data_IF_920951326810
#
_entry.id   IF_920951326810
#
_cell.length_a   1.000
_cell.length_b   1.000
_cell.length_c   1.000
_cell.angle_alpha   90.00
_cell.angle_beta   90.00
_cell.angle_gamma   90.00
#
_symmetry.space_group_name_H-M   'P 1'
#
loop_
_entity.id
_entity.type
_entity.pdbx_description
1 polymer ?
#
# COMPACT_ATOMS: atom_id res chain seq x y z
N UNK A 1 27.23 32.47 7.65
CA UNK A 1 27.28 31.27 7.24
C UNK A 1 26.44 31.42 5.88
N UNK A 2 27.96 30.90 5.38
CA UNK A 2 27.30 30.63 3.23
C UNK A 2 25.92 29.63 3.23
N UNK A 3 25.10 30.30 3.03
CA UNK A 3 24.22 29.28 2.13
C UNK A 3 25.01 28.20 1.34
N UNK A 4 24.75 26.58 1.72
CA UNK A 4 25.21 25.07 1.21
C UNK A 4 24.50 25.83 -0.60
N UNK A 5 25.35 25.37 -1.58
CA UNK A 5 24.69 25.49 -2.63
C UNK A 5 23.78 23.94 -2.54
N UNK A 6 22.70 24.29 -3.06
CA UNK A 6 22.03 23.07 -3.74
C UNK A 6 22.67 21.76 -4.44
N UNK A 7 22.18 20.46 -4.67
CA UNK A 7 22.75 19.52 -5.22
C UNK A 7 21.71 19.85 -6.56
N UNK A 8 22.34 19.88 -7.69
CA UNK A 8 21.22 20.40 -8.99
C UNK A 8 20.43 19.21 -9.19
N UNK A 9 20.24 17.83 -8.89
CA UNK A 9 19.00 17.02 -9.18
C UNK A 9 17.78 17.63 -8.11
N UNK A 10 18.53 18.05 -6.79
CA UNK A 10 17.54 18.62 -5.73
C UNK A 10 16.67 20.04 -6.34
N UNK A 11 17.72 20.76 -7.16
CA UNK A 11 16.93 22.15 -7.60
C UNK A 11 16.12 21.24 -8.55
N UNK A 12 16.11 20.64 -9.59
CA UNK A 12 15.50 20.07 -10.94
C UNK A 12 14.67 19.81 -10.40
N UNK A 13 14.65 18.68 -9.15
CA UNK A 13 13.19 18.46 -9.12
C UNK A 13 12.43 19.32 -8.34
N UNK A 14 12.51 20.18 -7.53
CA UNK A 14 12.00 21.22 -7.08
C UNK A 14 11.31 22.01 -7.69
N UNK A 15 12.11 22.56 -8.99
CA UNK A 15 11.51 23.30 -9.69
C UNK A 15 10.53 22.85 -10.69
N UNK A 16 10.27 21.40 -11.34
CA UNK A 16 9.22 21.09 -11.74
C UNK A 16 7.72 20.60 -10.65
N UNK A 17 8.47 20.50 -9.41
CA UNK A 17 7.33 20.45 -8.43
C UNK A 17 6.61 21.88 -7.78
N UNK A 18 7.64 22.72 -8.33
CA UNK A 18 6.88 23.86 -8.21
C UNK A 18 6.18 24.68 -8.81
N UNK A 19 6.50 24.10 -10.53
CA UNK A 19 5.24 24.54 -11.80
C UNK A 19 4.55 23.49 -11.50
N UNK A 20 4.15 22.62 -11.41
CA UNK A 20 3.09 21.29 -11.35
C UNK A 20 2.40 21.43 -10.22
N UNK A 21 2.90 21.13 -9.27
CA UNK A 21 2.14 20.54 -7.92
C UNK A 21 1.85 21.52 -7.18
N UNK A 22 2.37 22.53 -7.04
CA UNK A 22 2.27 23.19 -5.37
C UNK A 22 0.94 24.06 -6.35
N UNK A 23 1.03 24.70 -7.17
CA UNK A 23 -0.15 25.70 -7.31
C UNK A 23 -1.39 24.60 -7.00
N UNK A 24 -2.17 23.73 -7.02
CA UNK A 24 -2.94 22.88 -6.90
C UNK A 24 -2.97 22.24 -5.47
N UNK A 25 -1.78 21.74 -5.20
CA UNK A 25 -2.06 21.34 -3.67
C UNK A 25 -2.42 22.41 -2.62
N UNK A 26 -1.86 24.38 -2.75
CA UNK A 26 -1.83 25.01 -2.01
C UNK A 26 -3.28 25.53 -1.95
N UNK A 27 -4.19 25.40 -3.43
CA UNK A 27 -5.36 25.98 -3.83
C UNK A 27 -6.33 25.17 -2.68
N UNK A 28 -5.58 23.64 -2.78
CA UNK A 28 -6.46 22.70 -2.10
C UNK A 28 -6.05 23.00 -0.34
N UNK A 29 -5.56 23.41 0.36
CA UNK A 29 -4.80 23.87 1.35
C UNK A 29 -4.08 23.22 1.96
N UNK A 30 -3.32 22.52 1.63
CA UNK A 30 -2.32 21.53 2.14
C UNK A 30 -1.50 22.77 2.65
N UNK A 31 -0.53 21.94 3.15
CA UNK A 31 0.70 22.39 4.17
C UNK A 31 1.61 22.20 3.49
N UNK A 32 3.04 22.65 3.75
CA UNK A 32 4.17 21.56 3.19
C UNK A 32 4.71 22.40 3.83
N UNK A 33 6.18 21.03 4.25
CA UNK A 33 7.39 20.73 5.12
C UNK A 33 8.04 19.67 3.88
N UNK A 34 9.47 20.49 3.66
CA UNK A 34 10.20 19.52 2.68
C UNK A 34 9.79 19.47 1.19
N UNK A 35 9.56 17.72 1.07
CA UNK A 35 9.48 17.44 0.12
C UNK A 35 7.86 16.25 0.63
N UNK A 36 6.87 17.12 1.59
CA UNK A 36 6.10 16.40 2.00
C UNK A 36 4.90 17.52 2.04
N UNK A 37 3.74 17.04 1.45
CA UNK A 37 2.80 18.28 1.32
C UNK A 37 1.32 17.66 2.04
N UNK A 38 0.72 18.20 3.22
CA UNK A 38 -0.76 16.97 3.55
C UNK A 38 -1.54 18.58 3.71
N UNK A 39 -3.09 17.56 4.07
CA UNK A 39 -3.77 18.81 4.13
C UNK A 39 -5.04 17.95 5.23
N UNK A 40 -5.72 18.40 6.09
CA UNK A 40 -6.77 17.81 6.89
C UNK A 40 -7.91 18.01 6.49
N UNK A 41 -9.11 17.00 6.25
CA UNK A 41 -10.17 17.50 6.84
C UNK A 41 -10.74 17.19 8.19
N UNK A 42 -11.86 17.01 8.79
CA UNK A 42 -12.84 16.59 9.31
C UNK A 42 -13.12 14.96 8.94
N UNK A 43 -13.14 14.64 7.63
CA UNK A 43 -13.17 12.91 7.57
C UNK A 43 -11.69 12.70 7.19
N UNK A 44 -10.51 13.51 6.64
CA UNK A 44 -9.81 12.80 6.46
C UNK A 44 -8.21 13.46 6.14
N UNK A 45 -7.09 12.62 6.24
CA UNK A 45 -5.95 13.35 6.62
C UNK A 45 -5.27 12.61 5.15
N UNK A 46 -4.90 13.63 4.33
CA UNK A 46 -4.19 13.37 3.39
C UNK A 46 -2.55 13.90 3.14
N UNK A 47 -1.78 13.35 2.61
CA UNK A 47 -0.53 13.42 2.56
C UNK A 47 0.00 13.44 0.82
N UNK A 48 0.81 14.29 0.14
CA UNK A 48 1.70 14.19 -1.18
C UNK A 48 3.54 14.37 -0.70
N UNK A 49 3.71 13.23 -0.96
CA UNK A 49 5.10 13.03 -0.85
C UNK A 49 5.87 12.69 -2.68
N UNK A 50 6.88 14.12 -2.74
CA UNK A 50 8.38 13.64 -3.40
C UNK A 50 8.93 12.86 -2.94
N UNK A 51 9.29 11.77 -3.83
CA UNK A 51 10.42 10.15 -3.06
C UNK A 51 11.28 10.65 -3.81
N UNK A 52 12.42 10.89 -3.29
CA UNK A 52 13.95 10.58 -4.37
C UNK A 52 14.01 9.64 -4.11
N UNK A 53 14.82 8.69 -5.15
CA UNK A 53 15.44 7.88 -5.03
C UNK A 53 16.62 7.65 -4.46
N UNK A 54 17.01 6.02 -3.70
CA UNK A 54 18.15 6.13 -2.81
C UNK A 54 19.75 6.27 -3.70
N UNK A 55 19.47 6.03 -4.98
CA UNK A 55 20.72 5.61 -6.11
C UNK A 55 20.37 7.47 -6.78
N UNK A 56 20.43 8.40 -5.98
CA UNK A 56 20.75 9.33 -6.66
C UNK A 56 21.83 10.00 -6.32
N UNK A 57 22.77 10.41 -7.50
CA UNK A 57 23.93 11.56 -7.17
C UNK A 57 23.54 13.08 -7.17
N UNK A 58 24.79 13.75 -7.12
CA UNK A 58 24.89 15.32 -6.99
C UNK A 58 23.86 15.26 -8.73
N UNK A 59 24.40 14.76 -10.12
CA UNK A 59 24.44 15.33 -11.57
C UNK A 59 22.89 14.61 -12.17
N UNK A 60 22.59 13.45 -11.48
CA UNK A 60 21.50 12.42 -12.27
C UNK A 60 20.53 11.99 -10.93
N UNK A 61 19.16 11.39 -10.94
CA UNK A 61 18.35 11.00 -10.11
C UNK A 61 17.22 10.79 -10.48
N UNK A 62 16.38 10.37 -10.12
CA UNK A 62 14.52 9.83 -10.13
C UNK A 62 13.88 10.36 -8.65
N UNK A 63 12.76 10.55 -8.96
CA UNK A 63 11.75 10.74 -8.39
C UNK A 63 10.14 10.18 -8.85
N UNK A 64 9.42 10.00 -7.66
CA UNK A 64 8.05 9.25 -8.35
C UNK A 64 7.40 10.21 -6.99
N UNK A 65 5.89 10.18 -7.40
CA UNK A 65 5.41 11.00 -6.11
C UNK A 65 4.12 9.66 -5.67
N UNK A 66 4.28 9.44 -4.27
CA UNK A 66 3.57 9.22 -3.16
C UNK A 66 2.35 9.61 -3.00
N UNK A 67 0.72 9.28 -2.78
CA UNK A 67 -0.40 10.11 -2.21
C UNK A 67 -0.66 8.89 -1.30
N UNK A 68 -0.90 9.22 0.05
CA UNK A 68 -1.57 8.82 1.21
C UNK A 68 -2.61 9.01 1.81
N UNK A 69 -3.57 8.56 2.05
CA UNK A 69 -4.86 9.18 2.95
C UNK A 69 -4.88 8.00 4.23
N UNK A 70 -5.61 8.80 5.70
CA UNK A 70 -5.87 8.03 6.39
C UNK A 70 -7.58 8.61 6.72
N UNK A 71 -7.91 7.75 7.52
CA UNK A 71 -9.36 8.60 7.67
C UNK A 71 -10.14 8.59 9.30
N UNK A 72 -9.60 9.08 9.86
CA UNK A 72 -10.25 9.42 11.50
C UNK A 72 -11.23 8.95 11.69
N UNK A 73 -12.33 9.54 11.18
CA UNK A 73 -13.66 8.60 10.88
C UNK A 73 -13.95 7.42 11.40
N UNK A 74 -12.60 6.92 11.00
CA UNK A 74 -12.63 4.60 10.53
C UNK A 74 -12.22 4.20 12.41
N UNK A 75 -11.33 5.72 13.11
CA UNK A 75 -10.70 4.92 14.09
C UNK A 75 -9.25 4.92 13.76
N UNK A 76 -8.54 5.69 12.77
CA UNK A 76 -7.15 5.67 12.19
C UNK A 76 -6.56 6.89 12.85
N UNK A 77 -5.65 6.94 13.67
CA UNK A 77 -4.23 7.54 14.03
C UNK A 77 -4.29 8.85 13.04
N UNK A 78 -4.60 9.62 13.17
CA UNK A 78 -3.89 11.13 12.41
C UNK A 78 -2.26 11.09 12.41
N UNK A 79 -1.83 10.92 11.71
CA UNK A 79 -0.28 11.13 11.59
C UNK A 79 0.58 12.19 11.74
N UNK A 80 1.03 11.92 13.20
CA UNK A 80 1.85 12.82 13.21
C UNK A 80 3.03 13.53 13.10
N UNK A 81 3.48 13.01 11.67
CA UNK A 81 4.45 13.43 11.10
C UNK A 81 3.83 14.17 9.61
N UNK A 82 4.19 14.78 8.60
CA UNK A 82 3.90 15.02 7.67
C UNK A 82 4.62 13.54 6.34
N UNK A 83 4.01 13.70 5.30
CA UNK A 83 4.23 12.55 4.32
C UNK A 83 3.38 11.72 4.36
N UNK A 84 3.05 10.69 2.72
CA UNK A 84 2.29 9.63 2.80
C UNK A 84 3.15 8.53 3.31
N UNK A 85 4.01 8.56 3.49
CA UNK A 85 4.64 7.14 4.61
C UNK A 85 3.86 7.09 5.46
N UNK A 86 4.01 7.90 6.32
CA UNK A 86 2.79 7.96 7.75
C UNK A 86 0.96 7.61 7.23
N UNK A 87 0.83 7.71 6.65
CA UNK A 87 -0.55 7.24 5.67
C UNK A 87 -0.88 5.85 6.50
N UNK A 88 -2.40 5.30 6.64
CA UNK A 88 -3.02 4.37 6.53
C UNK A 88 -2.54 3.15 5.23
N UNK A 89 -2.77 4.45 4.17
CA UNK A 89 -3.24 4.04 2.86
C UNK A 89 -2.19 4.70 2.13
N UNK A 90 -1.21 4.10 1.12
CA UNK A 90 -0.35 4.42 0.31
C UNK A 90 -0.49 4.22 -1.16
N UNK A 91 -0.20 4.66 -2.06
CA UNK A 91 0.36 4.83 -3.58
C UNK A 91 0.81 5.96 -4.31
N UNK A 92 1.91 4.89 -4.71
CA UNK A 92 2.50 5.47 -5.89
C UNK A 92 1.87 5.32 -6.83
N UNK A 93 1.97 6.63 -7.38
CA UNK A 93 1.03 7.71 -8.82
C UNK A 93 1.23 6.45 -10.00
N UNK A 94 2.44 5.82 -10.50
CA UNK A 94 2.53 5.36 -11.28
C UNK A 94 1.24 4.10 -11.91
N UNK A 95 0.76 3.53 -10.21
CA UNK A 95 -0.07 2.52 -9.85
C UNK A 95 -1.67 2.86 -10.03
N UNK A 96 -1.78 4.11 -9.97
CA UNK A 96 -2.76 5.05 -10.27
C UNK A 96 -3.19 4.88 -11.44
N UNK A 97 -2.15 4.93 -12.60
CA UNK A 97 -2.63 4.87 -14.49
C UNK A 97 -2.71 3.46 -14.71
N UNK A 98 -3.63 3.86 -15.84
CA UNK A 98 -4.41 2.19 -16.18
C UNK A 98 -3.71 1.13 -16.40
N UNK A 99 -2.38 1.45 -16.81
CA UNK A 99 -1.12 0.16 -17.15
C UNK A 99 -0.70 -0.23 -15.87
N UNK A 100 -1.21 0.47 -15.00
CA UNK A 100 -0.57 -0.22 -13.47
C UNK A 100 0.67 -0.51 -13.09
N UNK A 101 1.83 0.99 -13.38
CA UNK A 101 3.50 0.21 -13.39
C UNK A 101 4.05 1.62 -12.61
N UNK A 102 5.11 0.92 -11.67
CA UNK A 102 5.81 1.92 -10.76
C UNK A 102 6.34 3.07 -11.57
N UNK A 103 5.64 4.17 -11.72
CA UNK A 103 6.77 5.46 -12.46
C UNK A 103 7.28 6.17 -11.78
N UNK A 104 8.66 5.97 -12.69
CA UNK A 104 9.55 7.17 -12.27
C UNK A 104 10.65 8.09 -13.37
N UNK A 105 10.14 9.23 -13.23
CA UNK A 105 10.88 10.53 -13.65
C UNK A 105 12.64 10.58 -12.98
N UNK A 106 13.52 10.48 -14.52
CA UNK A 106 14.27 10.69 -14.05
C UNK A 106 15.15 12.21 -15.06
N UNK A 107 16.47 11.99 -14.24
CA UNK A 107 17.04 13.32 -14.94
C UNK A 107 18.59 12.99 -15.41
N UNK A 108 19.26 12.47 -16.17
CA UNK A 108 20.46 11.72 -16.43
C UNK A 108 21.30 13.09 -16.67
N UNK A 109 21.47 14.21 -16.47
CA UNK A 109 21.80 15.38 -16.44
C UNK A 109 20.87 16.60 -15.72
N UNK A 110 20.65 16.63 -14.52
CA UNK A 110 20.11 17.96 -14.00
C UNK A 110 20.03 19.33 -14.32
N UNK A 111 20.65 19.39 -14.95
CA UNK A 111 21.15 21.02 -15.80
C UNK A 111 20.53 20.63 -17.01
N UNK A 112 20.02 20.21 -17.67
CA UNK A 112 19.42 20.27 -18.81
C UNK A 112 18.26 20.64 -19.05
N UNK A 113 17.95 21.57 -19.68
CA UNK A 113 16.64 21.95 -19.61
C UNK A 113 15.88 21.49 -20.24
N UNK A 114 15.58 20.68 -21.49
CA UNK A 114 15.11 19.58 -22.08
C UNK A 114 14.55 18.72 -21.59
N UNK A 115 15.32 17.89 -19.99
CA UNK A 115 15.00 16.90 -19.27
C UNK A 115 13.93 17.67 -18.13
N UNK A 116 14.52 18.34 -17.99
CA UNK A 116 13.34 19.55 -17.38
C UNK A 116 11.89 19.79 -17.82
N UNK A 117 11.88 20.25 -18.92
CA UNK A 117 10.82 20.35 -19.77
C UNK A 117 9.57 19.31 -19.85
N UNK A 118 10.41 18.63 -20.04
CA UNK A 118 10.08 16.61 -20.43
C UNK A 118 9.66 16.25 -19.27
N UNK A 119 10.30 16.66 -18.18
CA UNK A 119 9.44 15.89 -16.83
C UNK A 119 8.26 16.66 -16.62
N UNK A 120 8.61 17.89 -16.38
CA UNK A 120 7.29 18.88 -16.56
C UNK A 120 5.86 18.27 -17.27
N UNK A 121 5.80 18.40 -18.18
CA UNK A 121 4.76 17.95 -19.51
C UNK A 121 4.47 16.42 -18.64
N UNK A 122 5.36 15.32 -18.67
CA UNK A 122 4.91 14.35 -18.39
C UNK A 122 3.88 14.70 -16.84
N UNK A 123 5.14 15.14 -15.74
CA UNK A 123 4.31 14.80 -14.51
C UNK A 123 3.15 15.71 -14.40
N UNK A 124 2.85 17.09 -15.35
CA UNK A 124 1.49 17.77 -15.29
C UNK A 124 0.07 16.68 -15.82
N UNK A 125 0.89 16.07 -16.90
CA UNK A 125 -0.16 15.19 -17.44
C UNK A 125 -0.32 14.18 -16.97
N UNK A 126 0.38 13.09 -16.13
CA UNK A 126 -0.12 12.32 -15.17
C UNK A 126 -0.85 12.89 -13.96
N UNK A 127 -0.29 13.93 -13.32
CA UNK A 127 -0.84 14.81 -12.03
C UNK A 127 -2.42 14.98 -12.08
N UNK A 128 -2.88 15.67 -13.32
CA UNK A 128 -4.37 15.70 -14.06
C UNK A 128 -5.37 15.07 -14.50
N UNK A 129 -4.79 13.51 -14.89
CA UNK A 129 -5.15 12.66 -15.34
C UNK A 129 -5.56 11.30 -14.49
N UNK A 130 -4.63 11.59 -13.32
CA UNK A 130 -4.45 10.30 -11.93
C UNK A 130 -4.20 11.15 -11.04
N UNK A 131 -3.24 11.62 -10.66
CA UNK A 131 -3.07 12.32 -9.27
C UNK A 131 -4.75 12.62 -8.38
N UNK A 132 -4.52 13.98 -9.74
CA UNK A 132 -5.69 14.45 -9.10
C UNK A 132 -7.10 14.18 -8.85
N UNK A 133 -7.84 13.28 -9.74
CA UNK A 133 -8.85 13.10 -9.75
C UNK A 133 -9.05 11.50 -8.26
N UNK A 134 -7.18 11.25 -7.83
CA UNK A 134 -7.49 10.19 -6.97
C UNK A 134 -7.52 10.58 -5.38
N UNK A 135 -7.07 12.15 -5.87
CA UNK A 135 -7.18 13.09 -4.33
C UNK A 135 -8.58 13.35 -3.63
N UNK A 136 -9.49 13.79 -5.18
CA UNK A 136 -10.74 14.12 -4.72
C UNK A 136 -11.49 13.02 -4.40
N UNK A 137 -10.94 11.76 -4.85
CA UNK A 137 -11.65 10.29 -4.51
C UNK A 137 -11.63 9.96 -3.20
N UNK A 138 -10.13 10.61 -2.47
CA UNK A 138 -9.73 9.63 -1.02
C UNK A 138 -10.43 11.13 -0.16
N UNK A 139 -10.86 12.00 -0.45
CA UNK A 139 -11.99 13.16 0.43
C UNK A 139 -12.55 12.43 1.08
N UNK A 140 -13.71 11.49 0.50
CA UNK A 140 -14.83 10.65 0.95
C UNK A 140 -14.55 9.50 1.09
N UNK A 141 -14.32 8.56 2.59
CA UNK A 141 -14.15 7.43 2.73
C UNK A 141 -14.74 6.33 1.49
N UNK A 142 -16.15 6.80 1.75
CA UNK A 142 -17.17 5.84 0.48
C UNK A 142 -16.98 5.79 -1.01
N UNK A 143 -16.34 7.01 -1.06
CA UNK A 143 -15.88 7.12 -2.55
C UNK A 143 -14.51 6.28 -2.94
N UNK A 144 -13.80 6.08 -1.42
CA UNK A 144 -12.69 5.95 -1.79
C UNK A 144 -13.06 4.21 -1.32
N UNK A 145 -13.84 4.04 -0.71
CA UNK A 145 -14.11 2.59 -0.68
C UNK A 145 -14.81 1.95 -2.21
N UNK A 146 -15.38 2.42 -2.30
CA UNK A 146 -16.01 2.15 -4.13
C UNK A 146 -15.24 1.74 -5.09
N UNK A 147 -14.18 2.76 -5.17
CA UNK A 147 -12.66 2.52 -5.61
C UNK A 147 -12.01 1.28 -5.33
N UNK A 148 -11.69 1.14 -3.92
CA UNK A 148 -10.83 -0.66 -3.81
C UNK A 148 -11.99 -1.63 -4.53
N UNK A 149 -13.05 -1.49 -4.43
CA UNK A 149 -14.22 -2.16 -4.40
C UNK A 149 -14.15 -2.72 -6.09
N UNK A 150 -14.02 -1.81 -6.83
CA UNK A 150 -14.12 -1.76 -8.11
C UNK A 150 -13.17 -1.86 -9.33
N UNK A 151 -11.96 -1.47 -8.51
CA UNK A 151 -10.57 -1.43 -9.28
C UNK A 151 -9.85 -3.15 -9.64
N UNK A 152 -9.83 -4.18 -10.16
CA UNK A 152 -8.70 -4.86 -10.16
C UNK A 152 -7.63 -4.69 -10.60
N UNK A 153 -7.28 -3.28 -11.21
CA UNK A 153 -5.58 -2.78 -11.35
C UNK A 153 -4.82 -2.61 -9.82
N UNK A 154 -5.38 -2.86 -8.81
CA UNK A 154 -5.03 -2.32 -7.19
C UNK A 154 -4.75 -4.00 -6.92
N UNK A 155 -5.23 -5.03 -7.88
CA UNK A 155 -4.94 -6.74 -6.94
C UNK A 155 -6.69 -6.31 -5.97
N UNK A 156 -6.98 -7.21 -5.63
CA UNK A 156 -8.02 -7.70 -4.93
C UNK A 156 -8.31 -6.60 -3.88
N UNK A 157 -9.63 -6.48 -3.06
CA UNK A 157 -9.97 -5.32 -2.69
C UNK A 157 -8.89 -5.96 -0.77
N UNK A 158 -7.98 -5.35 -1.08
CA UNK A 158 -6.95 -5.88 0.32
C UNK A 158 -7.49 -5.25 2.15
N UNK A 159 -7.35 -6.09 2.60
CA UNK A 159 -7.55 -5.73 4.11
C UNK A 159 -8.29 -4.73 4.63
N UNK A 160 -7.57 -3.67 3.83
CA UNK A 160 -7.44 -1.74 3.87
C UNK A 160 -9.38 -1.82 3.23
N UNK A 161 -9.93 -2.34 2.30
CA UNK A 161 -10.94 -2.42 2.52
C UNK A 161 -12.17 -2.79 2.57
N UNK A 162 -12.06 -4.11 4.00
CA UNK A 162 -12.40 -4.64 5.03
C UNK A 162 -12.40 -3.77 6.08
N UNK A 163 -11.08 -3.55 6.64
CA UNK A 163 -11.05 -2.29 7.79
C UNK A 163 -11.43 -0.89 7.48
N UNK A 164 -12.09 -0.56 6.29
CA UNK A 164 -12.26 0.30 5.82
C UNK A 164 -14.04 0.13 5.94
N UNK A 165 -14.31 -0.62 5.41
CA UNK A 165 -16.06 -0.89 5.34
C UNK A 165 -16.00 -0.88 7.17
N UNK A 166 -15.20 -1.79 7.67
CA UNK A 166 -15.91 -2.09 9.20
C UNK A 166 -16.08 -0.63 9.98
N UNK A 167 -15.10 0.52 9.93
CA UNK A 167 -15.17 1.45 10.81
C UNK A 167 -15.69 2.58 10.07
N UNK A 168 -16.54 2.15 8.90
CA UNK A 168 -17.58 3.09 8.38
C UNK A 168 -18.81 2.52 8.43
N UNK A 169 -18.75 1.64 9.46
CA UNK A 169 -20.04 0.43 10.15
C UNK A 169 -20.95 0.20 8.94
N UNK A 170 -20.66 -0.45 7.42
CA UNK A 170 -20.96 -0.86 6.64
C UNK A 170 -21.44 -2.23 6.40
N UNK A 171 -22.29 -3.07 6.94
CA UNK A 171 -22.21 -4.01 6.22
C UNK A 171 -22.40 -4.63 4.94
N UNK A 172 -23.08 -3.92 4.26
CA UNK A 172 -22.73 -3.97 2.24
C UNK A 172 -21.93 -4.09 1.82
N UNK A 173 -20.62 -2.93 2.24
CA UNK A 173 -19.40 -2.80 2.04
C UNK A 173 -18.65 -4.15 2.47
N UNK A 174 -18.67 -4.38 3.85
CA UNK A 174 -18.45 -5.21 4.75
C UNK A 174 -18.18 -7.11 3.89
N UNK A 175 -19.24 -7.19 3.65
CA UNK A 175 -19.59 -8.48 2.65
C UNK A 175 -19.11 -8.63 1.30
N UNK A 176 -19.43 -7.05 0.61
CA UNK A 176 -18.30 -7.11 -0.58
C UNK A 176 -17.14 -7.18 -0.39
N UNK A 177 -16.46 -6.61 0.45
CA UNK A 177 -14.77 -6.80 0.32
C UNK A 177 -14.37 -8.13 1.01
N UNK A 178 -15.37 -8.77 1.69
CA UNK A 178 -14.77 -10.21 2.13
C UNK A 178 -14.67 -10.98 1.09
N UNK A 179 -15.92 -10.64 0.55
CA UNK A 179 -16.42 -11.71 -0.85
C UNK A 179 -15.32 -11.81 -1.70
N UNK A 180 -15.09 -10.16 -1.89
CA UNK A 180 -14.16 -10.05 -3.01
C UNK A 180 -12.91 -10.73 -2.75
N UNK A 181 -12.19 -10.44 -1.38
CA UNK A 181 -11.22 -10.83 -1.00
C UNK A 181 -10.78 -12.41 -0.94
N UNK A 182 -12.07 -13.12 -0.47
CA UNK A 182 -11.94 -14.56 -0.46
C UNK A 182 -12.01 -14.89 -2.09
N UNK A 183 -12.54 -14.49 -2.83
CA UNK A 183 -12.75 -14.47 -4.69
C UNK A 183 -11.16 -14.72 -5.05
N UNK A 184 -10.34 -13.43 -4.67
CA UNK A 184 -9.28 -13.20 -5.05
C UNK A 184 -8.32 -14.47 -4.70
N UNK A 185 -8.32 -14.68 -3.09
CA UNK A 185 -7.48 -15.99 -2.70
C UNK A 185 -7.83 -17.60 -3.17
N UNK A 186 -9.03 -17.92 -3.54
CA UNK A 186 -9.61 -18.49 -4.79
C UNK A 186 -8.75 -18.41 -6.07
N UNK A 187 -8.69 -17.52 -6.61
CA UNK A 187 -8.58 -17.46 -7.77
C UNK A 187 -6.84 -17.92 -8.01
N UNK A 188 -6.75 -18.11 -9.54
CA UNK A 188 -4.95 -19.10 -9.67
C UNK A 188 -4.43 -18.50 -9.87
N UNK A 189 -4.61 -17.03 -9.53
CA UNK A 189 -3.08 -15.69 -9.50
C UNK A 189 -2.29 -16.53 -8.27
N UNK A 190 -3.23 -16.72 -7.02
CA UNK A 190 -2.36 -17.45 -5.68
C UNK A 190 -2.00 -18.73 -6.42
N UNK A 191 -2.76 -19.70 -7.11
CA UNK A 191 -2.39 -20.76 -7.58
C UNK A 191 -1.55 -21.49 -8.34
N UNK A 192 -0.92 -20.98 -9.62
CA UNK A 192 0.25 -21.08 -9.95
C UNK A 192 1.32 -20.56 -9.43
N UNK A 193 1.72 -20.51 -8.31
CA UNK A 193 2.28 -20.43 -7.37
C UNK A 193 2.54 -21.33 -6.37
N UNK A 194 1.75 -22.46 -6.36
CA UNK A 194 1.71 -23.60 -5.62
C UNK A 194 3.09 -24.54 -6.22
N UNK A 195 3.85 -24.72 -7.26
CA UNK A 195 5.00 -25.07 -7.80
C UNK A 195 6.00 -24.19 -7.05
N UNK A 196 5.78 -22.91 -6.07
CA UNK A 196 6.87 -22.05 -5.75
C UNK A 196 6.36 -22.48 -4.07
N UNK A 197 6.99 -23.26 -3.10
CA UNK A 197 6.39 -23.23 -1.73
C UNK A 197 6.51 -21.80 -1.32
N UNK A 198 6.95 -20.89 -1.70
CA UNK A 198 7.09 -19.57 -1.05
C UNK A 198 5.56 -18.69 -0.82
N UNK A 199 4.73 -19.10 -2.04
CA UNK A 199 3.48 -18.45 -2.12
C UNK A 199 2.27 -19.04 -1.14
N UNK A 200 2.57 -20.77 -0.78
CA UNK A 200 1.50 -20.95 -0.19
C UNK A 200 1.71 -20.54 1.42
N UNK A 201 3.17 -19.78 1.72
CA UNK A 201 3.54 -19.42 3.04
C UNK A 201 2.71 -18.04 2.88
N UNK A 202 2.66 -16.66 1.76
CA UNK A 202 1.78 -15.59 1.82
C UNK A 202 0.36 -16.08 1.93
N UNK A 203 -0.13 -17.29 1.33
CA UNK A 203 -1.45 -17.56 1.00
C UNK A 203 -1.62 -17.76 2.74
N UNK A 204 -1.58 -18.52 3.53
CA UNK A 204 -1.50 -18.79 5.24
C UNK A 204 -1.74 -17.39 5.81
N UNK A 205 -0.65 -16.58 5.07
CA UNK A 205 -0.53 -15.26 6.24
C UNK A 205 -2.00 -14.57 5.39
N UNK A 206 -2.24 -14.51 4.18
CA UNK A 206 -3.36 -13.79 3.80
C UNK A 206 -5.04 -14.35 4.86
N UNK A 207 -4.94 -15.70 4.70
CA UNK A 207 -5.90 -16.38 5.71
C UNK A 207 -5.98 -15.94 7.32
N UNK A 208 -4.80 -15.88 7.62
CA UNK A 208 -4.81 -14.71 8.96
C UNK A 208 -4.35 -13.45 9.25
N UNK A 209 -4.52 -12.78 8.19
CA UNK A 209 -4.94 -11.81 8.11
C UNK A 209 -6.41 -11.41 8.07
N UNK A 210 -7.23 -12.23 7.45
CA UNK A 210 -8.64 -12.31 7.36
C UNK A 210 -9.23 -12.45 8.47
N UNK A 211 -8.82 -13.44 9.36
CA UNK A 211 -9.83 -14.37 10.07
C UNK A 211 -10.44 -13.39 11.70
N UNK A 212 -10.06 -12.40 11.87
CA UNK A 212 -9.79 -10.93 12.94
C UNK A 212 -11.23 -10.69 12.27
N UNK A 213 -10.80 -10.03 11.12
CA UNK A 213 -12.41 -9.49 10.46
C UNK A 213 -13.43 -10.35 9.90
N UNK A 214 -13.33 -12.05 9.70
CA UNK A 214 -14.77 -12.72 9.67
C UNK A 214 -15.06 -12.98 10.90
N UNK A 215 -14.28 -12.87 12.35
CA UNK A 215 -14.65 -12.88 13.61
C UNK A 215 -15.60 -11.58 13.96
N UNK A 216 -15.08 -10.26 13.54
CA UNK A 216 -15.73 -9.32 14.26
C UNK A 216 -16.93 -9.04 13.36
N UNK A 217 -17.06 -9.65 11.99
CA UNK A 217 -18.61 -9.68 11.05
C UNK A 217 -19.29 -10.72 11.52
N UNK A 218 -18.81 -11.90 12.53
CA UNK A 218 -20.07 -12.81 13.16
C UNK A 218 -19.55 -13.67 12.05
N UNK A 219 -18.68 -13.76 10.82
CA UNK A 219 -18.60 -14.65 9.71
C UNK A 219 -17.68 -15.85 10.45
N UNK A 220 -17.51 -16.99 9.91
CA UNK A 220 -16.05 -17.87 9.81
C UNK A 220 -15.91 -18.57 8.28
N UNK A 221 -14.29 -18.90 8.27
CA UNK A 221 -14.52 -19.86 6.92
C UNK A 221 -14.89 -21.01 7.12
N UNK A 222 -15.60 -21.30 5.77
CA UNK A 222 -16.33 -22.61 5.66
C UNK A 222 -16.19 -23.31 4.01
N UNK A 223 -16.56 -24.11 3.77
CA UNK A 223 -16.03 -25.13 2.68
C UNK A 223 -14.63 -25.12 2.06
N UNK A 224 -14.46 -24.88 0.91
CA UNK A 224 -13.53 -24.54 0.31
C UNK A 224 -12.26 -23.90 0.84
N UNK A 225 -12.97 -22.63 1.21
CA UNK A 225 -12.02 -21.65 1.96
C UNK A 225 -11.08 -22.15 3.14
N UNK A 226 -11.74 -22.69 3.71
CA UNK A 226 -11.20 -23.35 4.93
C UNK A 226 -10.61 -24.39 5.01
N UNK A 227 -10.91 -25.69 3.75
CA UNK A 227 -9.56 -26.13 3.50
C UNK A 227 -8.52 -25.67 2.63
N UNK A 228 -8.55 -24.84 1.93
CA UNK A 228 -6.97 -24.22 1.33
C UNK A 228 -6.23 -23.38 2.30
N UNK A 229 -6.95 -22.78 3.47
CA UNK A 229 -6.48 -22.41 4.88
C UNK A 229 -5.71 -23.25 5.31
N UNK A 230 -6.32 -24.36 6.00
CA UNK A 230 -5.68 -25.28 6.16
C UNK A 230 -4.34 -25.99 5.77
N UNK A 231 -4.79 -26.55 4.06
CA UNK A 231 -3.74 -26.58 3.11
C UNK A 231 -2.57 -25.84 3.34
N UNK A 232 -2.99 -24.31 3.07
CA UNK A 232 -1.93 -23.37 3.14
C UNK A 232 -0.94 -23.37 4.59
N UNK A 233 -1.67 -23.30 5.52
CA UNK A 233 -0.75 -23.80 7.19
C UNK A 233 0.25 -24.51 7.48
N UNK A 234 -0.71 -25.87 6.94
CA UNK A 234 0.16 -27.28 6.95
C UNK A 234 1.25 -27.15 6.10
N UNK A 235 1.27 -27.16 4.94
CA UNK A 235 2.74 -26.39 4.17
C UNK A 235 3.44 -25.54 4.24
N UNK A 236 3.29 -24.48 4.71
CA UNK A 236 3.92 -23.42 5.90
C UNK A 236 4.69 -24.05 6.99
N UNK A 237 3.84 -24.75 7.61
CA UNK A 237 4.72 -25.58 8.83
C UNK A 237 5.47 -26.42 8.34
N UNK A 238 5.41 -27.26 7.46
CA UNK A 238 6.38 -28.28 7.01
C UNK A 238 7.21 -27.62 6.14
N UNK A 239 7.17 -26.45 6.07
CA UNK A 239 8.76 -25.97 5.18
C UNK A 239 9.26 -25.04 5.90
N UNK A 240 9.14 -24.39 7.29
CA UNK A 240 9.71 -24.18 8.26
C UNK A 240 10.38 -25.16 8.75
N UNK A 241 9.22 -25.99 9.43
CA UNK A 241 10.30 -27.59 9.80
C UNK A 241 11.31 -27.70 8.76
N UNK A 242 11.23 -28.06 7.80
CA UNK A 242 12.58 -28.66 6.82
C UNK A 242 13.65 -27.40 6.97
N UNK A 243 13.69 -26.66 7.43
CA UNK A 243 14.40 -25.69 7.62
C UNK A 243 14.81 -24.48 6.32
N UNK A 244 13.68 -24.28 5.79
CA UNK A 244 13.66 -23.13 4.44
C UNK A 244 13.43 -21.55 5.55
N UNK A 245 14.74 -21.16 5.27
CA UNK A 245 14.79 -19.92 5.87
C UNK A 245 14.31 -18.52 5.67
N UNK A 246 13.97 -18.64 4.59
CA UNK A 246 13.24 -17.64 3.85
C UNK A 246 11.51 -17.28 4.13
N UNK A 247 11.11 -18.51 4.52
CA UNK A 247 9.79 -18.35 5.15
C UNK A 247 9.93 -17.76 6.71
N UNK A 248 10.68 -17.99 7.40
CA UNK A 248 11.33 -17.23 9.09
C UNK A 248 11.17 -15.60 8.76
N UNK A 249 12.12 -14.84 7.23
CA UNK A 249 12.06 -13.79 7.31
C UNK A 249 11.14 -12.80 6.61
N UNK A 250 10.50 -13.55 6.15
CA UNK A 250 9.20 -13.07 5.58
C UNK A 250 8.19 -12.44 6.88
N UNK A 251 8.28 -13.37 7.63
CA UNK A 251 6.85 -13.58 8.36
C UNK A 251 7.23 -13.71 10.25
N UNK A 252 7.95 -12.95 10.43
CA UNK A 252 8.45 -12.54 11.18
C UNK A 252 8.00 -12.22 12.17
N UNK A 253 6.80 -10.89 11.25
CA UNK A 253 6.53 -9.80 12.24
C UNK A 253 4.81 -10.75 12.51
N UNK A 254 4.44 -11.76 11.60
CA UNK A 254 3.13 -12.22 11.53
C UNK A 254 3.29 -13.76 11.89
N UNK A 255 4.45 -14.09 12.62
CA UNK A 255 4.31 -15.87 13.39
C UNK A 255 3.34 -15.67 14.25
N UNK A 256 2.39 -14.57 14.92
CA UNK A 256 1.81 -14.77 15.95
C UNK A 256 0.06 -14.90 15.10
N UNK A 257 0.10 -14.34 14.18
CA UNK A 257 -1.04 -14.77 13.26
C UNK A 257 -1.56 -16.18 12.67
N UNK A 258 0.21 -16.72 12.37
CA UNK A 258 0.28 -17.95 11.83
C UNK A 258 -0.27 -18.85 13.27
N UNK A 259 -0.06 -18.79 14.30
CA UNK A 259 -0.06 -19.56 15.17
C UNK A 259 -1.87 -19.30 16.12
N UNK A 260 -2.35 -18.38 16.00
CA UNK A 260 -3.84 -18.20 16.08
C UNK A 260 -4.99 -18.84 15.02
N UNK A 261 -4.06 -18.95 13.48
CA UNK A 261 -5.04 -19.35 12.69
C UNK A 261 -4.69 -20.94 12.87
N UNK A 262 -3.52 -21.60 13.23
CA UNK A 262 -3.22 -22.95 13.42
C UNK A 262 -4.09 -23.44 14.36
N UNK A 263 -4.12 -22.66 16.17
CA UNK A 263 -5.68 -23.02 17.08
C UNK A 263 -6.46 -23.23 16.79
N UNK A 264 -7.18 -22.05 15.67
CA UNK A 264 -7.98 -22.35 15.37
C UNK A 264 -8.29 -23.50 14.15
N UNK A 265 -7.40 -23.74 13.54
CA UNK A 265 -7.31 -25.36 12.92
C UNK A 265 -7.28 -26.19 13.08
N UNK A 266 -6.97 -26.33 14.69
CA UNK A 266 -6.48 -27.62 15.05
C UNK A 266 -4.88 -28.75 14.23
N UNK A 267 -4.42 -27.45 14.12
CA UNK A 267 -3.07 -27.39 13.70
C UNK A 267 -1.92 -27.18 14.82
N UNK A 268 -1.54 -27.96 14.78
CA UNK A 268 -0.12 -27.81 15.88
C UNK A 268 0.98 -27.32 15.82
N UNK A 269 1.08 -25.67 16.18
CA UNK A 269 2.07 -24.78 15.29
C UNK A 269 2.79 -24.64 16.36
N UNK A 270 4.15 -25.42 16.35
CA UNK A 270 5.27 -25.55 17.44
C UNK A 270 5.87 -23.80 17.48
N UNK A 271 5.48 -23.14 18.76
CA UNK A 271 5.69 -21.94 18.46
C UNK A 271 7.38 -21.56 18.37
N UNK A 272 8.26 -22.35 18.37
CA UNK A 272 10.01 -21.92 18.40
C UNK A 272 9.95 -22.46 16.99
N UNK A 273 9.92 -22.51 15.89
CA UNK A 273 9.85 -22.57 15.09
C UNK A 273 9.22 -21.35 14.38
N UNK A 274 8.65 -20.73 14.87
CA UNK A 274 7.96 -19.19 14.93
C UNK A 274 8.94 -17.94 15.78
N UNK A 275 9.11 -18.28 16.64
CA UNK A 275 9.53 -17.19 17.42
C UNK A 275 11.45 -16.99 17.28
N UNK A 276 11.88 -17.88 16.53
CA UNK A 276 13.13 -17.90 16.18
C UNK A 276 13.34 -16.18 16.32
N UNK A 277 13.94 -15.25 17.47
CA UNK A 277 14.68 -14.74 17.46
C UNK A 277 16.05 -14.00 17.02
N UNK A 278 16.61 -12.69 16.84
CA UNK A 278 17.81 -12.03 16.37
C UNK A 278 19.06 -12.58 15.05
#
# INVERSE_FOLDING_TARGET
MSKSEKAPITDAVEQVVRSVLVPTLKERGFRKQRHHWWGDTDATHRAVTVQSSQYNSVANGRFTIEIGVSYPCVGEDRPNKPGALYCRHRERIGFLLQDSHDLWWSYEDARDPVERLKNEDSLREVWSTAGLPFLDRVEDPTEYMEYLLREPAAGPPGIEAIELAQGLGSQAYLDRAIDGYLTDLRSDHHVHTYQNPFSVGDLAVYYAELLPHLHAAGRSLTGDDLERAHEAVTETVKALEAGHQHYRYRHHNRAGLLNELGDLLGIETRPALLTASD
#
